data_IF_752646735462
#
_entry.id   IF_752646735462
#
_cell.length_a   1.000
_cell.length_b   1.000
_cell.length_c   1.000
_cell.angle_alpha   90.00
_cell.angle_beta   90.00
_cell.angle_gamma   90.00
#
_symmetry.space_group_name_H-M   'P 1'
#
loop_
_entity.id
_entity.type
_entity.pdbx_description
1 polymer ?
#
# COMPACT_ATOMS: atom_id res chain seq x y z
N UNK A 1 6.67 -3.72 15.56
CA UNK A 1 7.38 -3.13 14.38
C UNK A 1 8.11 -3.91 13.98
N UNK A 2 7.79 -5.66 14.18
CA UNK A 2 8.72 -6.73 13.91
C UNK A 2 9.24 -7.44 12.34
N UNK A 3 8.30 -7.44 11.79
CA UNK A 3 8.74 -7.70 10.39
C UNK A 3 9.25 -7.23 9.90
N UNK A 4 10.25 -6.23 9.80
CA UNK A 4 10.99 -5.01 8.99
C UNK A 4 12.54 -6.00 9.42
N UNK A 5 12.27 -6.19 10.87
CA UNK A 5 13.74 -7.34 10.96
C UNK A 5 13.79 -8.56 10.20
N UNK A 6 12.38 -9.38 9.70
CA UNK A 6 12.81 -10.58 9.73
C UNK A 6 12.93 -10.51 7.93
N UNK A 7 13.64 -9.13 7.19
CA UNK A 7 14.07 -8.90 5.93
C UNK A 7 15.11 -9.54 5.36
N UNK A 8 15.43 -10.30 4.04
CA UNK A 8 16.66 -10.34 4.20
C UNK A 8 17.60 -9.16 3.77
N UNK A 9 19.05 -9.33 3.69
CA UNK A 9 19.88 -8.16 3.62
C UNK A 9 19.64 -7.55 2.29
N UNK A 10 19.23 -7.91 1.15
CA UNK A 10 18.84 -7.63 -0.38
C UNK A 10 17.56 -6.91 -0.09
N UNK A 11 16.26 -7.50 0.43
CA UNK A 11 15.23 -6.73 0.88
C UNK A 11 15.06 -5.44 1.55
N UNK A 12 16.19 -5.65 2.81
CA UNK A 12 16.60 -4.02 3.31
C UNK A 12 17.39 -3.28 2.42
N UNK A 13 17.66 -3.80 1.66
CA UNK A 13 18.95 -2.24 0.74
C UNK A 13 17.76 -1.98 -0.37
N UNK A 14 17.64 -2.66 -1.14
CA UNK A 14 16.44 -2.31 -1.94
C UNK A 14 14.95 -1.07 -1.28
N UNK A 15 14.61 -1.54 -0.15
CA UNK A 15 13.87 -0.52 0.21
C UNK A 15 14.58 0.59 0.62
N UNK A 16 15.62 1.04 1.12
CA UNK A 16 16.76 1.83 1.32
C UNK A 16 16.75 2.52 0.13
N UNK A 17 17.08 2.17 -1.13
CA UNK A 17 17.12 2.31 -2.56
C UNK A 17 15.94 3.36 -3.18
N UNK A 18 14.46 2.22 -2.63
CA UNK A 18 13.61 3.19 -2.84
C UNK A 18 12.80 4.32 -2.20
N UNK A 19 12.95 3.88 -0.85
CA UNK A 19 12.82 5.23 0.10
C UNK A 19 13.61 6.50 -0.61
N UNK A 20 15.00 6.47 -0.78
CA UNK A 20 15.95 7.57 -1.54
C UNK A 20 14.94 8.11 -2.51
N UNK A 21 14.90 7.59 -3.25
CA UNK A 21 14.65 7.55 -4.81
C UNK A 21 12.64 8.50 -4.52
N UNK A 22 11.96 7.65 -3.66
CA UNK A 22 11.37 8.59 -3.67
C UNK A 22 11.15 10.05 -2.97
N UNK A 23 11.83 9.78 -1.75
CA UNK A 23 12.26 11.34 -1.49
C UNK A 23 12.85 12.09 -2.22
N UNK A 24 13.11 12.10 -3.31
CA UNK A 24 13.96 13.11 -4.32
C UNK A 24 12.30 14.28 -4.81
N UNK A 25 10.88 12.86 -4.72
CA UNK A 25 9.41 13.52 -6.01
C UNK A 25 9.13 14.31 -4.26
N UNK A 26 9.19 13.86 -3.10
CA UNK A 26 8.15 14.01 -2.00
C UNK A 26 8.34 15.57 -1.81
N UNK A 27 6.91 16.59 -2.07
CA UNK A 27 6.37 17.95 -2.12
C UNK A 27 5.27 17.92 -2.92
N UNK A 28 5.59 19.12 -4.14
CA UNK A 28 4.57 19.45 -4.58
C UNK A 28 4.39 18.61 -5.98
N UNK A 29 5.51 18.09 -6.36
CA UNK A 29 5.08 17.61 -7.86
C UNK A 29 4.56 16.43 -6.97
N UNK A 30 4.57 15.77 -6.55
CA UNK A 30 4.12 14.41 -5.74
C UNK A 30 2.33 14.75 -5.70
N UNK A 31 2.07 15.56 -5.06
CA UNK A 31 1.11 16.44 -4.42
C UNK A 31 0.24 16.64 -6.04
N UNK A 32 0.35 17.09 -6.47
CA UNK A 32 0.01 17.72 -8.23
C UNK A 32 -0.48 16.36 -8.99
N UNK A 33 0.66 15.40 -8.98
CA UNK A 33 0.71 13.98 -9.32
C UNK A 33 -0.68 13.20 -8.77
N UNK A 34 -0.65 13.22 -7.16
CA UNK A 34 -1.78 13.03 -6.55
C UNK A 34 -3.11 13.01 -6.93
N UNK A 35 -3.13 14.74 -7.05
CA UNK A 35 -4.64 15.20 -7.51
C UNK A 35 -4.57 14.90 -8.79
N UNK A 36 -3.90 14.97 -9.55
CA UNK A 36 -4.20 14.67 -11.27
C UNK A 36 -4.40 12.83 -11.48
N UNK A 37 -3.94 12.26 -10.73
CA UNK A 37 -4.78 10.73 -10.74
C UNK A 37 -5.60 10.36 -10.09
N UNK A 38 -6.19 10.95 -9.06
CA UNK A 38 -7.34 10.99 -8.23
C UNK A 38 -8.46 11.76 -9.06
N UNK A 39 -8.51 12.95 -9.91
CA UNK A 39 -9.42 13.07 -10.60
C UNK A 39 -9.69 12.01 -11.91
N UNK A 40 -8.37 11.40 -12.30
CA UNK A 40 -8.44 10.64 -13.29
C UNK A 40 -9.40 9.45 -13.12
N UNK A 41 -9.28 8.63 -11.95
CA UNK A 41 -9.76 7.79 -11.37
C UNK A 41 -11.33 7.75 -10.94
N UNK A 42 -11.50 9.05 -10.37
CA UNK A 42 -13.05 9.77 -9.87
C UNK A 42 -13.90 9.65 -11.54
N UNK A 43 -13.11 9.94 -12.39
CA UNK A 43 -13.51 10.51 -13.92
C UNK A 43 -13.96 9.01 -14.23
N UNK A 44 -13.10 8.37 -14.36
CA UNK A 44 -12.96 6.61 -14.52
C UNK A 44 -13.56 5.22 -14.01
N UNK A 45 -14.86 5.97 -13.46
CA UNK A 45 -15.69 5.27 -12.48
C UNK A 45 -15.07 4.62 -10.97
N UNK A 46 -13.99 5.03 -10.43
CA UNK A 46 -13.81 4.76 -9.34
C UNK A 46 -13.77 6.38 -8.15
N UNK A 47 -14.94 5.80 -8.07
CA UNK A 47 -15.87 6.89 -7.06
C UNK A 47 -14.64 7.59 -6.12
N UNK A 48 -13.98 6.72 -5.72
CA UNK A 48 -13.41 7.27 -4.11
C UNK A 48 -11.86 7.23 -5.02
N UNK A 49 -11.39 7.49 -5.89
CA UNK A 49 -10.50 7.54 -6.21
C UNK A 49 -8.95 7.18 -6.22
N UNK A 50 -8.16 7.96 -5.06
CA UNK A 50 -7.04 7.18 -5.19
C UNK A 50 -7.10 5.91 -3.77
N UNK A 51 -8.24 6.18 -3.12
CA UNK A 51 -8.33 5.51 -1.67
C UNK A 51 -8.49 4.23 -1.81
N UNK A 52 -9.42 3.63 -3.56
CA UNK A 52 -9.67 2.84 -3.79
C UNK A 52 -8.81 1.94 -3.74
N UNK A 53 -7.29 2.05 -3.90
CA UNK A 53 -6.20 0.87 -3.58
C UNK A 53 -6.17 0.62 -2.48
N UNK A 54 -6.21 1.56 -1.23
CA UNK A 54 -6.22 1.37 0.18
C UNK A 54 -7.22 0.53 0.31
N UNK A 55 -8.75 0.52 -0.01
CA UNK A 55 -9.41 -0.29 0.53
C UNK A 55 -9.63 -1.55 -0.28
N UNK A 56 -8.75 -2.20 -1.06
CA UNK A 56 -8.68 -2.99 -1.72
C UNK A 56 -7.79 -4.13 -0.85
N UNK A 57 -6.34 -3.47 -0.08
CA UNK A 57 -5.36 -3.79 0.46
C UNK A 57 -6.01 -4.64 1.99
N UNK A 58 -7.38 -3.10 2.25
CA UNK A 58 -7.86 -3.74 3.15
C UNK A 58 -8.85 -4.94 3.71
N UNK A 59 -9.01 -4.93 2.33
CA UNK A 59 -9.84 -5.88 1.93
C UNK A 59 -9.58 -7.40 1.75
N UNK A 60 -8.17 -7.63 1.51
CA UNK A 60 -7.01 -9.01 1.36
C UNK A 60 -6.65 -8.94 2.88
N UNK A 61 -6.17 -8.00 3.39
CA UNK A 61 -5.90 -8.17 4.89
C UNK A 61 -7.26 -8.60 5.91
N UNK A 62 -8.34 -8.46 5.94
CA UNK A 62 -9.23 -8.70 6.18
C UNK A 62 -9.96 -10.22 6.43
N UNK A 63 -9.68 -10.53 4.82
CA UNK A 63 -9.93 -11.90 4.44
C UNK A 63 -8.55 -12.37 4.66
N UNK A 64 -7.35 -12.16 4.73
CA UNK A 64 -6.09 -13.31 5.39
C UNK A 64 -6.67 -13.44 6.94
N UNK A 65 -7.26 -12.87 7.35
CA UNK A 65 -7.85 -12.31 9.02
C UNK A 65 -9.01 -13.65 9.47
N UNK A 66 -10.16 -13.59 8.04
CA UNK A 66 -10.94 -13.64 8.42
C UNK A 66 -10.56 -15.95 8.10
N UNK A 67 -9.48 -15.46 7.35
CA UNK A 67 -9.36 -17.45 7.13
C UNK A 67 -8.18 -17.84 8.44
N UNK A 68 -7.51 -16.82 8.82
CA UNK A 68 -6.21 -17.60 10.08
C UNK A 68 -7.49 -17.66 11.37
N UNK A 69 -8.60 -16.73 11.36
CA UNK A 69 -9.78 -16.90 12.76
C UNK A 69 -10.54 -18.14 12.40
N UNK A 70 -10.74 -18.67 11.40
CA UNK A 70 -11.53 -19.62 11.20
C UNK A 70 -10.43 -21.17 10.97
N UNK A 71 -9.46 -20.86 10.76
CA UNK A 71 -8.47 -22.13 11.37
C UNK A 71 -8.06 -21.97 12.29
N UNK A 72 -8.09 -20.98 13.14
CA UNK A 72 -8.05 -21.09 14.79
C UNK A 72 -9.23 -21.99 15.22
N UNK A 73 -10.47 -21.72 14.57
CA UNK A 73 -11.60 -22.41 15.46
C UNK A 73 -12.15 -23.81 15.09
N UNK A 74 -10.59 -24.02 14.20
CA UNK A 74 -11.79 -26.29 14.24
C UNK A 74 -10.06 -26.94 14.87
N UNK A 75 -9.38 -26.04 15.73
CA UNK A 75 -8.42 -27.25 16.41
C UNK A 75 -8.61 -26.72 18.05
#
# INVERSE_FOLDING_TARGET
YSLREEYSAGVARDFEAWNRHCKKYDGFVREATDRINDAYLQANAQKEGVKSYGRMVDLLLAHYRGIAGAQASEQ
#
